data_IF_410572142994
#
_entry.id   IF_410572142994
#
_cell.length_a   1.000
_cell.length_b   1.000
_cell.length_c   1.000
_cell.angle_alpha   90.00
_cell.angle_beta   90.00
_cell.angle_gamma   90.00
#
_symmetry.space_group_name_H-M   'P 1'
#
loop_
_entity.id
_entity.type
_entity.pdbx_description
1 polymer ?
#
# COMPACT_ATOMS: atom_id res chain seq x y z
N UNK A 1 -26.64 -2.73 41.66
CA UNK A 1 -25.36 -2.41 41.11
C UNK A 1 -24.87 -3.20 39.68
N UNK A 2 -24.97 -4.08 39.56
CA UNK A 2 -24.42 -4.80 37.97
C UNK A 2 -24.91 -3.95 37.00
N UNK A 3 -26.22 -2.93 36.68
CA UNK A 3 -26.28 -1.91 35.43
C UNK A 3 -25.56 -1.13 35.67
N UNK A 4 -24.73 -0.24 36.72
CA UNK A 4 -24.10 1.00 36.71
C UNK A 4 -22.69 0.48 36.51
N UNK A 5 -22.42 -0.94 37.19
CA UNK A 5 -20.50 -1.07 36.69
C UNK A 5 -20.82 -1.49 34.99
N UNK A 6 -22.20 -2.21 34.21
CA UNK A 6 -21.70 -2.17 32.63
C UNK A 6 -21.87 -1.31 31.67
N UNK A 7 -22.03 0.42 32.64
CA UNK A 7 -22.48 1.49 32.19
C UNK A 7 -20.54 1.89 32.28
N UNK A 8 -20.53 1.72 33.38
CA UNK A 8 -18.88 2.74 33.47
C UNK A 8 -17.61 1.97 33.17
N UNK A 9 -18.07 0.46 32.55
CA UNK A 9 -16.94 -0.28 31.76
C UNK A 9 -17.09 0.30 30.00
N UNK A 10 -18.69 0.25 29.83
CA UNK A 10 -18.51 0.93 28.50
C UNK A 10 -18.25 2.40 28.20
N UNK A 11 -18.19 3.06 29.12
CA UNK A 11 -17.40 4.30 29.25
C UNK A 11 -16.43 4.68 28.98
N UNK A 12 -15.72 3.67 29.84
CA UNK A 12 -14.11 3.28 30.34
C UNK A 12 -13.65 2.81 28.73
N UNK A 13 -14.25 2.15 28.01
CA UNK A 13 -13.40 1.14 26.71
C UNK A 13 -13.69 2.52 25.71
N UNK A 14 -14.71 3.64 25.98
CA UNK A 14 -15.43 4.61 24.51
C UNK A 14 -13.81 5.52 25.05
N UNK A 15 -13.67 5.90 26.32
CA UNK A 15 -12.52 6.62 26.54
C UNK A 15 -11.29 5.97 26.33
N UNK A 16 -10.85 4.95 26.46
CA UNK A 16 -9.96 4.03 25.82
C UNK A 16 -9.54 4.02 24.51
N UNK A 17 -10.62 3.95 23.49
CA UNK A 17 -10.69 4.12 22.06
C UNK A 17 -10.44 5.41 21.69
N UNK A 18 -11.12 6.64 22.25
CA UNK A 18 -11.08 8.03 21.70
C UNK A 18 -9.62 8.66 21.99
N UNK A 19 -8.73 7.77 22.97
CA UNK A 19 -7.15 8.16 23.17
C UNK A 19 -6.47 7.52 22.38
N UNK A 20 -6.65 6.16 21.66
CA UNK A 20 -5.91 5.99 21.00
C UNK A 20 -6.28 6.06 19.35
N UNK A 21 -7.34 6.59 18.82
CA UNK A 21 -7.74 7.03 18.34
C UNK A 21 -7.11 8.94 17.63
N UNK A 22 -6.62 9.36 18.77
CA UNK A 22 -6.24 10.63 19.25
C UNK A 22 -4.75 10.53 18.33
N UNK A 23 -3.99 9.31 19.61
CA UNK A 23 -3.19 8.94 19.09
C UNK A 23 -2.35 8.42 18.06
N UNK A 24 -2.94 7.86 17.55
CA UNK A 24 -3.29 7.10 15.76
C UNK A 24 -3.43 8.46 15.21
N UNK A 25 -4.26 9.44 14.94
CA UNK A 25 -4.21 10.39 14.17
C UNK A 25 -3.54 11.52 14.13
N UNK A 26 -2.78 11.44 15.37
CA UNK A 26 -1.55 13.02 15.87
C UNK A 26 -0.61 13.00 14.58
N UNK A 27 0.05 11.82 14.02
CA UNK A 27 1.03 12.06 12.98
C UNK A 27 0.37 12.32 11.69
N UNK A 28 -0.89 11.80 11.13
CA UNK A 28 -0.98 12.18 9.99
C UNK A 28 -1.42 14.23 10.30
N UNK A 29 -2.03 14.12 11.44
CA UNK A 29 -1.59 15.78 11.83
C UNK A 29 -0.93 16.80 11.29
N UNK A 30 0.50 15.92 12.16
CA UNK A 30 1.40 16.39 11.95
C UNK A 30 2.26 16.63 10.46
N UNK A 31 1.91 15.43 9.60
CA UNK A 31 2.00 15.45 8.10
C UNK A 31 1.31 17.09 7.94
N UNK A 32 -0.03 16.64 8.13
CA UNK A 32 -1.17 18.15 7.52
C UNK A 32 -0.27 19.27 7.57
N UNK A 33 -0.05 19.67 9.28
CA UNK A 33 0.54 20.55 9.39
C UNK A 33 1.81 20.79 8.79
N UNK A 34 2.86 20.01 8.41
CA UNK A 34 3.90 19.85 8.01
C UNK A 34 4.20 21.00 6.57
N UNK A 35 2.90 20.24 5.91
CA UNK A 35 2.31 20.69 4.60
C UNK A 35 2.04 22.13 4.52
N UNK A 36 1.91 22.49 5.67
CA UNK A 36 1.61 24.31 5.71
C UNK A 36 2.69 25.35 5.56
N UNK A 37 4.14 24.36 5.98
CA UNK A 37 5.45 25.01 6.28
C UNK A 37 6.58 25.28 4.87
N UNK A 38 7.56 26.20 4.95
CA UNK A 38 8.64 26.11 4.21
C UNK A 38 9.60 25.23 4.53
N UNK A 39 9.97 24.43 3.52
CA UNK A 39 10.90 23.13 3.55
C UNK A 39 12.06 23.33 4.81
N UNK A 40 12.70 24.44 4.82
CA UNK A 40 13.41 24.57 5.80
C UNK A 40 13.42 25.36 6.97
N UNK A 41 12.18 25.03 7.30
CA UNK A 41 11.36 25.61 8.75
C UNK A 41 10.95 24.51 9.74
N UNK A 42 10.51 23.58 8.40
CA UNK A 42 10.18 21.90 8.85
C UNK A 42 11.44 21.43 9.76
N UNK A 43 13.08 21.08 9.88
CA UNK A 43 13.70 20.88 10.31
C UNK A 43 13.95 21.49 11.41
N UNK A 44 13.25 22.71 11.78
CA UNK A 44 13.90 23.74 13.06
C UNK A 44 12.88 23.44 14.58
N UNK A 45 11.78 22.47 14.11
CA UNK A 45 10.97 21.89 15.45
C UNK A 45 9.87 21.26 15.01
N UNK A 46 9.50 20.77 16.17
CA UNK A 46 7.80 19.73 15.40
C UNK A 46 6.80 20.58 15.34
N UNK A 47 6.43 21.31 14.37
CA UNK A 47 5.27 22.33 13.87
C UNK A 47 3.71 21.63 14.67
N UNK A 48 3.24 22.61 15.45
CA UNK A 48 2.19 22.48 15.98
C UNK A 48 1.39 22.86 15.33
N UNK A 49 0.98 24.11 14.83
CA UNK A 49 0.10 24.77 14.22
C UNK A 49 -0.16 25.08 12.74
N UNK A 50 -0.83 25.46 11.90
CA UNK A 50 -0.50 25.47 10.22
C UNK A 50 0.07 26.72 9.97
N UNK A 51 1.11 26.56 9.20
CA UNK A 51 1.52 28.08 8.49
C UNK A 51 0.95 28.30 7.50
N UNK A 52 1.31 29.44 6.42
CA UNK A 52 0.94 29.94 5.53
C UNK A 52 1.68 29.55 4.54
N UNK A 53 2.00 28.74 4.10
CA UNK A 53 2.97 27.93 2.87
C UNK A 53 1.92 27.14 1.68
N UNK A 54 1.19 26.75 2.68
CA UNK A 54 0.14 25.56 1.46
C UNK A 54 -0.29 25.72 0.53
N UNK A 55 -0.70 26.42 0.11
CA UNK A 55 -1.47 26.98 -1.50
C UNK A 55 0.26 27.52 -2.40
N UNK A 56 1.40 27.62 -1.81
CA UNK A 56 2.39 27.80 -2.54
C UNK A 56 3.11 26.05 -2.15
N UNK A 57 3.12 25.27 -0.92
CA UNK A 57 3.30 24.10 -1.72
C UNK A 57 2.63 23.29 -2.28
N UNK A 58 1.33 23.96 -2.71
CA UNK A 58 0.24 22.47 -3.20
C UNK A 58 0.22 23.38 -4.92
N UNK A 59 0.77 24.60 -5.47
CA UNK A 59 1.34 25.15 -6.17
C UNK A 59 2.78 23.99 -7.17
N UNK A 60 3.33 24.57 -6.18
CA UNK A 60 4.78 23.54 -6.76
C UNK A 60 4.70 21.72 -6.76
N UNK A 61 3.79 21.61 -5.88
CA UNK A 61 3.22 20.00 -6.23
C UNK A 61 2.72 19.69 -7.97
N UNK A 62 1.74 20.74 -7.55
CA UNK A 62 1.11 20.54 -9.15
C UNK A 62 1.97 20.96 -10.32
N UNK A 63 2.79 21.76 -10.31
CA UNK A 63 3.70 22.10 -11.24
C UNK A 63 4.76 21.35 -11.26
N UNK A 64 5.21 20.26 -10.58
CA UNK A 64 5.58 19.44 -10.49
C UNK A 64 5.58 17.86 -11.30
N UNK A 65 4.42 17.57 -11.61
CA UNK A 65 4.23 16.33 -12.53
C UNK A 65 3.21 15.29 -11.81
N UNK A 66 2.73 16.45 -10.74
CA UNK A 66 1.96 15.52 -9.68
C UNK A 66 0.67 14.49 -9.86
N UNK A 67 -0.16 15.03 -11.33
CA UNK A 67 -1.04 15.06 -11.97
C UNK A 67 -0.61 13.54 -12.60
N UNK A 68 0.49 13.70 -13.54
CA UNK A 68 0.63 12.29 -13.95
C UNK A 68 1.23 11.17 -12.99
N UNK A 69 2.19 11.46 -12.23
CA UNK A 69 2.62 10.56 -11.34
C UNK A 69 0.94 9.81 -10.52
N UNK A 70 0.11 11.13 -10.03
CA UNK A 70 -1.12 9.88 -9.90
C UNK A 70 -1.78 9.46 -10.80
N UNK A 71 -1.81 9.81 -11.76
CA UNK A 71 -2.60 9.02 -13.14
C UNK A 71 -1.64 7.88 -13.34
N UNK A 72 -0.44 7.46 -13.36
CA UNK A 72 0.72 6.53 -13.47
C UNK A 72 0.14 5.69 -12.81
N UNK A 73 0.05 6.25 -10.98
CA UNK A 73 -0.20 5.35 -10.04
C UNK A 73 -1.74 4.60 -10.06
N UNK A 74 -2.59 5.45 -10.64
CA UNK A 74 -4.09 4.47 -10.72
C UNK A 74 -3.93 3.76 -12.12
N UNK A 75 -3.30 4.21 -12.99
CA UNK A 75 -3.25 3.00 -13.91
C UNK A 75 -2.46 1.69 -13.80
N UNK A 76 -1.35 1.91 -12.94
CA UNK A 76 -0.80 0.50 -12.21
C UNK A 76 -1.55 -0.21 -11.20
N UNK A 77 -2.18 0.30 -10.51
CA UNK A 77 -3.29 0.23 -9.49
C UNK A 77 -4.15 -1.10 -9.75
N UNK A 78 -4.91 -0.54 -10.75
CA UNK A 78 -6.38 -0.99 -11.49
C UNK A 78 -5.61 -2.21 -12.60
N UNK A 79 -4.99 -1.88 -13.26
CA UNK A 79 -4.30 -2.95 -13.94
C UNK A 79 -3.89 -3.98 -13.25
N UNK A 80 -3.05 -3.94 -12.23
CA UNK A 80 -2.17 -4.60 -11.47
C UNK A 80 -3.85 -5.40 -10.80
N UNK A 81 -4.93 -5.07 -10.22
CA UNK A 81 -5.42 -5.68 -9.50
C UNK A 81 -6.56 -6.58 -10.51
N UNK A 82 -6.97 -5.90 -11.54
CA UNK A 82 -7.79 -6.76 -12.52
C UNK A 82 -6.87 -7.68 -13.10
N UNK A 83 -5.89 -7.74 -13.37
CA UNK A 83 -4.84 -8.73 -13.75
C UNK A 83 -4.37 -10.03 -12.80
N UNK A 84 -4.27 -9.58 -11.86
CA UNK A 84 -3.73 -10.53 -10.71
C UNK A 84 -5.35 -11.16 -10.27
N UNK A 85 -6.15 -10.63 -9.89
CA UNK A 85 -7.67 -10.79 -9.52
C UNK A 85 -8.39 -12.52 -10.40
N UNK A 86 -7.88 -11.84 -12.12
CA UNK A 86 -8.50 -12.99 -13.20
C UNK A 86 -7.54 -14.10 -12.99
N UNK A 87 -6.04 -13.74 -12.81
CA UNK A 87 -5.25 -14.54 -12.75
C UNK A 87 -5.02 -15.54 -11.51
N UNK A 88 -5.52 -15.32 -10.28
CA UNK A 88 -5.44 -15.90 -9.38
C UNK A 88 -6.95 -16.62 -9.03
N UNK A 89 -8.15 -16.11 -9.53
CA UNK A 89 -9.17 -16.86 -9.99
C UNK A 89 -9.32 -17.44 -10.83
N UNK A 90 -8.41 -17.65 -11.68
CA UNK A 90 -8.72 -18.68 -12.59
C UNK A 90 -7.67 -20.08 -11.84
N UNK A 91 -6.63 -19.51 -11.52
CA UNK A 91 -5.61 -20.48 -11.24
C UNK A 91 -6.45 -21.39 -9.77
N UNK A 92 -6.98 -20.91 -9.05
CA UNK A 92 -7.57 -21.16 -8.10
C UNK A 92 -9.19 -21.84 -8.10
N UNK A 93 -9.64 -21.82 -9.65
CA UNK A 93 -10.52 -22.41 -9.61
C UNK A 93 -10.07 -23.38 -10.39
N UNK A 94 -8.48 -23.18 -10.95
CA UNK A 94 -8.73 -24.81 -11.80
C UNK A 94 -7.95 -25.80 -11.02
N UNK A 95 -6.91 -25.25 -9.93
CA UNK A 95 -6.92 -26.14 -8.69
C UNK A 95 -8.00 -26.60 -7.79
N UNK A 96 -8.99 -26.01 -7.83
CA UNK A 96 -10.27 -26.33 -7.13
C UNK A 96 -10.76 -27.34 -7.94
N UNK A 97 -11.65 -26.88 -8.94
CA UNK A 97 -12.44 -27.92 -9.38
C UNK A 97 -11.73 -29.13 -10.61
N UNK A 98 -10.75 -29.15 -10.94
CA UNK A 98 -10.25 -30.23 -11.86
C UNK A 98 -9.69 -31.13 -11.30
N UNK A 99 -9.75 -32.27 -11.72
CA UNK A 99 -8.74 -33.48 -11.73
C UNK A 99 -7.89 -33.50 -12.71
N UNK A 100 -6.63 -33.54 -12.68
CA UNK A 100 -5.31 -33.31 -13.65
C UNK A 100 -3.86 -34.06 -13.02
N UNK A 101 -3.35 -34.64 -13.72
CA UNK A 101 -1.92 -35.25 -13.59
C UNK A 101 -1.05 -34.22 -12.64
N UNK A 102 -0.53 -33.93 -11.76
CA UNK A 102 0.76 -33.36 -11.54
C UNK A 102 0.16 -32.14 -10.61
N UNK A 103 -1.57 -32.00 -10.50
CA UNK A 103 -2.08 -30.98 -9.71
C UNK A 103 -1.43 -30.55 -8.25
N UNK A 104 -0.90 -31.93 -7.47
CA UNK A 104 -0.30 -31.47 -6.30
C UNK A 104 0.90 -31.06 -6.03
N UNK A 105 1.33 -31.16 -7.09
CA UNK A 105 3.27 -30.86 -7.78
C UNK A 105 2.77 -29.19 -8.07
N UNK A 106 2.41 -28.66 -8.73
CA UNK A 106 1.62 -27.35 -9.03
C UNK A 106 1.49 -26.70 -7.53
N UNK A 107 0.54 -27.28 -6.96
CA UNK A 107 0.24 -26.89 -5.67
C UNK A 107 1.53 -26.87 -4.42
N UNK A 108 2.21 -27.58 -4.69
CA UNK A 108 3.31 -27.22 -3.30
C UNK A 108 4.36 -26.07 -3.98
N UNK A 109 4.33 -26.37 -5.32
CA UNK A 109 5.23 -25.62 -6.19
C UNK A 109 4.62 -23.97 -5.68
N UNK A 110 3.99 -23.66 -5.66
CA UNK A 110 3.04 -22.33 -5.66
C UNK A 110 2.72 -22.13 -4.20
N UNK A 111 2.86 -23.22 -3.37
CA UNK A 111 3.32 -22.78 -1.76
C UNK A 111 4.62 -22.41 -1.34
N UNK A 112 5.53 -23.40 -1.92
CA UNK A 112 6.93 -23.11 -1.60
C UNK A 112 7.52 -21.43 -2.47
N UNK A 113 6.96 -20.99 -3.83
CA UNK A 113 7.57 -19.36 -3.95
C UNK A 113 6.71 -18.81 -2.79
N UNK A 114 5.42 -19.31 -2.29
CA UNK A 114 4.90 -18.10 -1.10
C UNK A 114 5.61 -17.85 0.02
N UNK A 115 6.71 -18.89 0.32
CA UNK A 115 7.62 -19.09 1.42
C UNK A 115 8.57 -17.97 1.22
N UNK A 116 9.25 -17.54 -0.14
CA UNK A 116 9.86 -17.24 -0.15
C UNK A 116 10.14 -15.60 -0.55
N UNK A 117 10.57 -15.00 0.78
CA UNK A 117 10.55 -13.14 0.89
C UNK A 117 10.51 -12.75 -0.60
N UNK A 118 9.51 -11.70 -0.60
CA UNK A 118 9.60 -11.06 -2.09
C UNK A 118 10.94 -9.95 -2.24
N UNK A 119 11.40 -9.66 -1.21
CA UNK A 119 12.21 -8.95 -1.04
C UNK A 119 13.61 -9.55 -1.69
N UNK A 120 13.94 -10.59 -1.84
CA UNK A 120 15.18 -11.41 -2.44
C UNK A 120 14.57 -11.39 -3.40
N UNK A 121 13.99 -11.74 -4.51
CA UNK A 121 13.66 -11.81 -5.78
C UNK A 121 13.61 -10.64 -6.45
N UNK A 122 13.77 -9.43 -5.93
CA UNK A 122 13.53 -8.18 -6.32
C UNK A 122 14.48 -7.96 -7.07
N UNK A 123 16.09 -8.27 -6.83
CA UNK A 123 17.20 -8.09 -7.14
C UNK A 123 17.17 -8.68 -8.82
N UNK A 124 17.17 -9.99 -8.78
CA UNK A 124 16.73 -10.43 -9.87
C UNK A 124 15.60 -9.92 -10.95
N UNK A 125 14.38 -10.02 -10.21
CA UNK A 125 13.48 -9.00 -10.99
C UNK A 125 13.74 -8.07 -11.77
N UNK A 126 14.47 -6.73 -11.59
CA UNK A 126 15.12 -5.92 -11.71
C UNK A 126 16.18 -6.05 -12.93
N UNK A 127 17.17 -6.62 -13.00
CA UNK A 127 17.88 -7.23 -13.72
C UNK A 127 16.91 -7.93 -15.29
N UNK A 128 16.38 -8.84 -15.38
CA UNK A 128 15.50 -9.12 -16.09
C UNK A 128 14.31 -8.32 -16.61
N UNK A 129 14.11 -7.42 -15.96
CA UNK A 129 13.19 -6.14 -16.34
C UNK A 129 13.85 -5.01 -17.17
N UNK A 130 15.38 -5.11 -16.88
CA UNK A 130 16.45 -4.33 -17.68
C UNK A 130 16.30 -4.65 -19.16
N UNK A 131 17.20 -6.47 -18.67
CA UNK A 131 17.19 -6.90 -20.01
C UNK A 131 16.23 -6.94 -21.31
N UNK A 132 14.82 -7.04 -21.02
CA UNK A 132 13.66 -6.47 -21.55
C UNK A 132 13.50 -5.12 -21.58
N UNK A 133 14.54 -3.86 -21.69
CA UNK A 133 14.05 -2.96 -21.48
C UNK A 133 13.09 -2.50 -21.45
N UNK A 134 12.33 -2.75 -20.54
CA UNK A 134 11.18 -2.37 -19.83
C UNK A 134 11.22 -1.29 -18.77
N UNK A 135 12.24 -0.75 -17.88
CA UNK A 135 12.57 -0.31 -16.90
C UNK A 135 11.58 1.21 -16.97
N UNK A 136 12.45 1.44 -18.20
CA UNK A 136 11.30 2.91 -18.60
C UNK A 136 9.96 2.81 -18.54
N UNK A 137 9.41 1.67 -18.32
CA UNK A 137 7.64 1.59 -18.59
C UNK A 137 6.87 1.19 -17.41
N UNK A 138 5.73 1.32 -16.97
CA UNK A 138 4.66 1.01 -16.12
C UNK A 138 4.56 -0.88 -16.00
N UNK A 139 5.12 -1.46 -16.83
CA UNK A 139 4.97 -2.65 -16.84
C UNK A 139 5.72 -3.49 -15.71
N UNK A 140 6.78 -3.23 -15.16
CA UNK A 140 7.64 -3.86 -14.26
C UNK A 140 6.41 -3.52 -13.31
N UNK A 141 6.14 -2.57 -12.82
CA UNK A 141 5.31 -2.12 -11.39
C UNK A 141 3.68 -2.72 -11.38
N UNK A 142 3.33 -3.47 -12.66
CA UNK A 142 2.40 -3.87 -12.78
C UNK A 142 2.65 -5.73 -12.77
N UNK A 143 3.37 -5.96 -13.40
CA UNK A 143 4.33 -7.68 -13.48
C UNK A 143 4.36 -7.91 -12.15
N UNK A 144 4.71 -7.24 -11.36
CA UNK A 144 5.24 -7.91 -9.97
C UNK A 144 4.02 -7.65 -8.75
N UNK A 145 3.27 -6.91 -8.93
CA UNK A 145 1.98 -7.24 -8.32
C UNK A 145 0.95 -8.82 -9.06
N UNK A 146 1.05 -8.62 -10.26
CA UNK A 146 0.46 -9.74 -10.87
C UNK A 146 1.58 -11.04 -10.67
N UNK A 147 2.94 -11.11 -10.74
CA UNK A 147 3.50 -12.45 -10.29
C UNK A 147 3.41 -12.45 -8.92
N UNK A 148 2.88 -11.97 -8.19
CA UNK A 148 2.95 -11.95 -6.40
C UNK A 148 2.40 -13.50 -6.13
N UNK A 149 2.65 -14.30 -5.64
CA UNK A 149 1.55 -15.30 -5.53
C UNK A 149 0.37 -15.20 -5.01
N UNK A 150 -0.72 -15.07 -6.16
CA UNK A 150 -1.93 -14.92 -5.54
C UNK A 150 -2.55 -13.31 -4.80
N UNK A 151 -1.49 -12.65 -5.11
CA UNK A 151 -1.94 -11.29 -4.64
C UNK A 151 -1.70 -10.89 -2.97
#
# INVERSE_FOLDING_TARGET
>A
MKKNRKKMSIVIKQMVLILMTMVMFFPLYIVFVMGTYHSEDIFKGLPMLPSNYFVTNLKLVISKGFFSAYLNSITVSVASVIISVLVSTMIGFALAKYKFKGKKLIFIFIMAIMMIPGQISMIGYMLEMRKMNLLNTLLPLIFIWVAHPLG
#
